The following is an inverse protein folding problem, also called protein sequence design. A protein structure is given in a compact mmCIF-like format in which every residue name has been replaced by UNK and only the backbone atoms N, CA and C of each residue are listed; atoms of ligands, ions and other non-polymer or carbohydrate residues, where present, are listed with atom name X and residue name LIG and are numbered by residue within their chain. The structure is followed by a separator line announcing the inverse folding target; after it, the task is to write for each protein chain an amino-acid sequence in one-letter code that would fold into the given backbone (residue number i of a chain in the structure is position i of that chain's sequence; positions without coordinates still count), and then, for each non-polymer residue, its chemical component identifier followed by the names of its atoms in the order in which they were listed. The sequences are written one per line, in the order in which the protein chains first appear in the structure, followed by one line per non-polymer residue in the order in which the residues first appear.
data_IF_079967265341
#
_entry.id   IF_079967265341
#
_cell.length_a   1.000
_cell.length_b   1.000
_cell.length_c   1.000
_cell.angle_alpha   90.00
_cell.angle_beta   90.00
_cell.angle_gamma   90.00
#
_symmetry.space_group_name_H-M   'P 1'
#
loop_
_entity.id
_entity.type
_entity.pdbx_description
1 polymer ?
#
# COMPACT_ATOMS: atom_id res chain seq x y z
N UNK A 1 -20.50 -16.48 54.74
CA UNK A 1 -18.99 -16.68 53.72
C UNK A 1 -17.87 -17.75 53.82
N UNK A 2 -17.70 -18.10 56.04
CA UNK A 2 -16.69 -18.24 55.63
C UNK A 2 -16.80 -19.72 56.26
N UNK A 3 -17.62 -20.29 55.92
CA UNK A 3 -17.93 -21.63 56.55
C UNK A 3 -17.79 -22.70 54.91
N UNK A 4 -17.92 -21.43 54.02
CA UNK A 4 -17.54 -22.72 52.73
C UNK A 4 -16.08 -22.39 52.22
N UNK A 5 -15.31 -21.25 52.83
CA UNK A 5 -13.80 -21.22 52.56
C UNK A 5 -12.86 -22.32 53.34
N UNK A 6 -13.71 -22.65 54.78
CA UNK A 6 -13.12 -23.51 55.88
C UNK A 6 -13.44 -25.09 55.16
N UNK A 7 -14.66 -25.33 54.25
CA UNK A 7 -14.76 -26.40 54.08
C UNK A 7 -13.94 -27.22 53.11
N UNK A 8 -13.96 -25.96 51.75
CA UNK A 8 -13.04 -26.07 50.60
C UNK A 8 -11.60 -26.21 51.11
N UNK A 9 -10.86 -25.53 52.28
CA UNK A 9 -9.59 -25.64 52.85
C UNK A 9 -9.25 -27.54 53.80
N UNK A 10 -10.87 -27.72 53.73
CA UNK A 10 -10.49 -28.65 54.43
C UNK A 10 -10.33 -29.96 53.47
N UNK A 11 -10.98 -29.32 52.56
CA UNK A 11 -10.98 -31.11 51.14
C UNK A 11 -9.65 -30.80 50.65
N UNK A 12 -8.79 -29.15 50.24
CA UNK A 12 -7.89 -29.19 49.99
C UNK A 12 -6.79 -29.81 51.01
N UNK A 13 -6.98 -29.71 52.31
CA UNK A 13 -5.90 -30.64 53.15
C UNK A 13 -6.45 -31.89 53.51
N UNK A 14 -6.68 -32.57 52.49
CA UNK A 14 -6.94 -34.38 53.33
C UNK A 14 -7.10 -34.68 51.87
N UNK A 15 -7.01 -34.29 50.79
CA UNK A 15 -6.48 -34.99 49.30
C UNK A 15 -5.11 -35.58 48.91
N UNK A 16 -5.05 -36.65 49.61
CA UNK A 16 -3.49 -37.67 49.23
C UNK A 16 -2.72 -36.64 48.20
N UNK A 17 -1.73 -36.07 47.86
CA UNK A 17 -1.10 -35.11 46.84
C UNK A 17 -1.77 -35.88 45.20
N UNK A 18 -1.24 -37.14 45.16
CA UNK A 18 -1.84 -38.02 44.50
C UNK A 18 -3.50 -37.89 43.60
N UNK A 19 -4.23 -37.30 44.19
CA UNK A 19 -5.83 -37.18 44.40
C UNK A 19 -5.50 -35.56 43.18
N UNK A 20 -5.24 -34.87 43.91
CA UNK A 20 -4.94 -33.06 43.61
C UNK A 20 -4.28 -33.56 42.50
N UNK A 21 -3.49 -34.07 41.88
CA UNK A 21 -2.62 -34.76 40.42
C UNK A 21 -3.61 -34.68 39.48
N UNK A 22 -4.32 -35.97 40.18
CA UNK A 22 -5.34 -36.83 38.91
C UNK A 22 -6.44 -35.61 38.59
N UNK A 23 -6.63 -34.60 39.72
CA UNK A 23 -7.72 -33.55 39.41
C UNK A 23 -7.44 -32.88 38.27
N UNK A 24 -6.10 -32.67 38.48
CA UNK A 24 -5.94 -31.06 37.60
C UNK A 24 -5.28 -31.92 36.10
N UNK A 25 -5.10 -32.77 36.44
CA UNK A 25 -4.58 -34.37 34.57
C UNK A 25 -6.16 -33.69 34.04
N UNK A 26 -7.31 -34.08 35.01
CA UNK A 26 -8.28 -34.27 34.19
C UNK A 26 -8.84 -32.66 33.98
N UNK A 27 -8.53 -31.89 34.62
CA UNK A 27 -9.23 -30.33 34.26
C UNK A 27 -8.43 -29.77 33.20
N UNK A 28 -6.94 -30.03 32.65
CA UNK A 28 -6.24 -30.21 31.75
C UNK A 28 -6.94 -30.54 30.61
N UNK A 29 -6.82 -32.04 30.30
CA UNK A 29 -7.97 -33.04 29.53
C UNK A 29 -8.68 -31.92 29.06
N UNK A 30 -10.26 -31.91 30.27
CA UNK A 30 -11.18 -31.17 30.09
C UNK A 30 -10.90 -29.73 28.76
N UNK A 31 -10.17 -28.90 29.86
CA UNK A 31 -9.68 -27.46 29.23
C UNK A 31 -9.05 -27.77 27.50
N UNK A 32 -8.65 -28.98 26.91
CA UNK A 32 -7.92 -29.49 26.16
C UNK A 32 -8.91 -29.31 24.66
N UNK A 33 -9.81 -30.22 25.30
CA UNK A 33 -11.11 -31.00 24.30
C UNK A 33 -12.07 -29.46 24.11
N UNK A 34 -12.25 -28.78 25.28
CA UNK A 34 -12.95 -27.34 25.24
C UNK A 34 -12.75 -26.30 24.05
N UNK A 35 -11.24 -25.95 24.36
CA UNK A 35 -10.31 -25.24 23.51
C UNK A 35 -10.47 -25.95 21.79
N UNK A 36 -10.79 -27.18 21.80
CA UNK A 36 -11.20 -27.84 19.79
C UNK A 36 -11.95 -27.22 19.97
N UNK A 37 -13.25 -27.18 20.18
CA UNK A 37 -14.76 -26.62 20.01
C UNK A 37 -14.40 -25.01 19.90
N UNK A 38 -13.79 -23.88 20.46
CA UNK A 38 -13.58 -22.64 20.35
C UNK A 38 -12.67 -21.95 19.13
N UNK A 39 -13.85 -21.36 18.65
CA UNK A 39 -13.04 -20.08 17.53
C UNK A 39 -11.63 -20.15 17.75
N UNK A 40 -10.81 -19.94 16.56
CA UNK A 40 -8.92 -19.80 16.27
C UNK A 40 -8.92 -18.92 17.12
N UNK A 41 -9.42 -17.86 17.57
CA UNK A 41 -9.24 -16.80 17.91
C UNK A 41 -9.62 -16.19 19.33
N UNK A 42 -9.71 -16.20 20.58
CA UNK A 42 -9.84 -16.23 21.60
C UNK A 42 -9.72 -14.09 21.78
N UNK A 43 -10.69 -13.70 22.14
CA UNK A 43 -10.52 -12.26 22.79
C UNK A 43 -10.71 -12.08 24.63
N UNK A 44 -9.58 -11.37 24.76
CA UNK A 44 -9.41 -11.71 26.39
C UNK A 44 -10.11 -10.39 26.60
N UNK A 45 -11.28 -9.91 27.49
CA UNK A 45 -11.55 -8.39 27.75
C UNK A 45 -10.82 -8.14 29.10
N UNK A 46 -10.48 -7.06 29.44
CA UNK A 46 -9.69 -6.35 30.91
C UNK A 46 -10.26 -7.13 32.13
N UNK A 47 -11.00 -7.90 32.35
CA UNK A 47 -11.58 -8.07 33.43
C UNK A 47 -11.04 -9.83 33.50
N UNK A 48 -10.79 -10.37 32.15
CA UNK A 48 -10.18 -11.50 32.04
C UNK A 48 -8.83 -11.51 32.13
N UNK A 49 -8.21 -10.60 31.59
CA UNK A 49 -6.91 -10.35 31.49
C UNK A 49 -6.64 -10.09 33.27
N UNK A 50 -7.11 -9.15 34.25
CA UNK A 50 -6.94 -9.36 35.60
C UNK A 50 -6.72 -10.28 36.07
N UNK A 51 -7.70 -11.09 35.77
CA UNK A 51 -7.69 -12.93 36.49
C UNK A 51 -6.84 -13.29 36.15
N UNK A 52 -6.53 -13.33 35.07
CA UNK A 52 -5.25 -14.42 34.51
C UNK A 52 -4.03 -14.09 35.06
N UNK A 53 -3.87 -12.37 35.19
CA UNK A 53 -2.56 -11.88 35.99
C UNK A 53 -2.63 -12.43 37.41
N UNK A 54 -4.05 -12.00 38.11
CA UNK A 54 -3.81 -12.42 39.23
C UNK A 54 -3.65 -14.22 40.09
N UNK A 55 -3.80 -15.00 39.30
CA UNK A 55 -3.74 -16.53 38.98
C UNK A 55 -2.26 -16.93 38.80
N UNK A 56 -1.86 -16.15 37.88
CA UNK A 56 -0.60 -16.55 36.51
C UNK A 56 0.77 -15.98 37.85
N UNK A 57 0.72 -14.65 38.02
CA UNK A 57 2.00 -14.39 39.02
C UNK A 57 2.76 -15.23 40.12
N UNK A 58 2.05 -15.66 40.77
CA UNK A 58 2.51 -16.92 42.11
C UNK A 58 2.77 -18.11 41.33
N UNK A 59 2.49 -18.44 40.14
CA UNK A 59 2.95 -19.53 39.19
C UNK A 59 4.50 -19.60 38.93
N UNK A 60 5.02 -18.18 38.78
CA UNK A 60 6.50 -18.08 38.61
C UNK A 60 6.89 -18.34 36.71
N UNK A 61 7.59 -19.23 37.02
CA UNK A 61 8.29 -19.48 35.33
C UNK A 61 7.38 -20.63 34.91
N UNK A 62 6.66 -21.37 35.93
CA UNK A 62 5.76 -22.74 35.35
C UNK A 62 4.53 -22.09 34.56
N UNK A 63 4.63 -20.56 34.59
CA UNK A 63 3.17 -20.32 33.86
C UNK A 63 3.73 -20.69 32.36
N UNK A 64 4.37 -20.56 31.66
CA UNK A 64 5.42 -20.93 30.50
C UNK A 64 4.56 -21.87 30.06
N UNK A 65 4.28 -23.30 30.75
CA UNK A 65 3.80 -25.10 30.49
C UNK A 65 2.32 -24.90 31.14
N UNK A 66 1.61 -23.84 30.87
CA UNK A 66 -0.14 -23.84 31.64
C UNK A 66 -0.35 -23.04 30.41
N UNK A 67 -0.21 -21.44 30.06
CA UNK A 67 -0.58 -20.53 29.68
C UNK A 67 -1.08 -20.94 28.37
N UNK A 68 -2.14 -21.40 28.26
CA UNK A 68 -3.14 -21.58 26.46
C UNK A 68 -3.70 -20.69 25.90
N UNK A 69 -4.27 -19.76 26.65
CA UNK A 69 -5.03 -18.69 26.30
C UNK A 69 -4.06 -17.32 25.61
N UNK A 70 -3.36 -17.12 26.36
CA UNK A 70 -2.70 -15.90 25.24
C UNK A 70 -1.05 -16.15 24.98
N UNK A 71 -0.65 -15.66 24.27
CA UNK A 71 1.17 -16.59 23.87
C UNK A 71 2.04 -15.75 25.27
N UNK A 72 2.44 -16.52 26.02
CA UNK A 72 3.82 -16.21 27.41
C UNK A 72 4.26 -15.14 27.00
N UNK A 73 5.00 -14.37 25.46
CA UNK A 73 4.98 -12.94 25.72
C UNK A 73 4.17 -11.82 26.05
N UNK A 74 3.20 -12.04 25.63
CA UNK A 74 1.65 -11.08 25.79
C UNK A 74 1.46 -11.07 27.41
N UNK A 75 1.59 -12.27 28.06
CA UNK A 75 1.48 -12.30 29.47
C UNK A 75 2.48 -11.63 30.45
N UNK A 76 3.47 -11.78 29.62
CA UNK A 76 5.09 -10.88 30.06
C UNK A 76 4.91 -9.55 29.96
N UNK A 77 4.63 -9.22 28.55
CA UNK A 77 4.43 -7.61 28.56
C UNK A 77 3.29 -7.35 29.45
N UNK A 78 1.84 -7.89 29.92
CA UNK A 78 1.01 -7.35 30.83
C UNK A 78 1.39 -7.28 32.17
N UNK A 79 2.32 -8.37 32.67
CA UNK A 79 3.04 -8.24 34.00
C UNK A 79 3.96 -6.69 34.34
N UNK A 80 4.62 -6.80 33.26
CA UNK A 80 4.82 -5.37 33.17
C UNK A 80 4.16 -4.04 33.01
N UNK A 81 3.63 -3.95 32.29
CA UNK A 81 2.62 -2.91 32.57
C UNK A 81 1.69 -2.67 33.76
N UNK A 82 1.43 -3.76 34.34
CA UNK A 82 0.81 -3.76 35.49
C UNK A 82 1.92 -2.73 36.63
N UNK A 83 3.22 -3.57 36.93
CA UNK A 83 4.46 -3.26 37.61
C UNK A 83 4.73 -2.01 37.39
N UNK A 84 4.65 -1.59 36.44
CA UNK A 84 4.97 -0.03 35.48
C UNK A 84 4.17 1.26 36.09
N UNK A 85 2.84 0.90 37.04
CA UNK A 85 1.52 1.25 37.64
C UNK A 85 0.81 2.29 36.68
N UNK A 86 0.45 1.67 35.60
CA UNK A 86 -0.45 2.40 34.75
C UNK A 86 -0.31 3.84 34.53
N UNK A 87 1.26 3.64 33.92
CA UNK A 87 1.82 5.00 33.05
C UNK A 87 1.05 4.76 31.56
N UNK A 88 -0.44 4.73 31.95
CA UNK A 88 -1.35 5.35 30.98
C UNK A 88 -1.31 7.04 31.54
N UNK A 89 -0.20 7.22 31.50
CA UNK A 89 -0.09 8.45 30.29
C UNK A 89 -0.67 7.78 29.14
N UNK A 90 -2.04 7.96 29.47
CA UNK A 90 -3.51 8.31 28.09
C UNK A 90 -2.50 9.68 27.64
N UNK A 91 -1.61 9.70 26.75
CA UNK A 91 -1.98 11.21 25.79
C UNK A 91 -3.30 10.96 25.88
N UNK A 92 -4.16 11.87 26.55
CA UNK A 92 -5.08 12.33 26.44
C UNK A 92 -5.09 12.69 24.75
N UNK A 93 -5.82 11.99 24.11
CA UNK A 93 -5.83 12.24 22.79
C UNK A 93 -6.69 13.34 22.68
N UNK A 94 -6.50 14.87 22.71
CA UNK A 94 -7.47 16.03 22.32
C UNK A 94 -7.51 15.63 20.99
N UNK A 95 -8.67 15.12 20.80
CA UNK A 95 -9.75 15.15 19.49
C UNK A 95 -8.91 14.75 18.38
N UNK A 96 -7.37 14.22 17.87
CA UNK A 96 -6.11 14.12 17.00
C UNK A 96 -6.25 13.14 17.10
N UNK A 97 -6.60 12.19 15.45
CA UNK A 97 -6.46 10.84 14.82
C UNK A 97 -4.98 11.45 14.41
N UNK A 98 -4.68 9.79 15.36
CA UNK A 98 -2.57 9.98 15.53
C UNK A 98 -2.21 9.39 14.18
N UNK A 99 -1.60 10.42 13.41
CA UNK A 99 -0.96 10.46 11.99
C UNK A 99 0.03 11.42 11.56
N UNK A 100 0.71 11.62 10.98
CA UNK A 100 2.05 12.23 10.62
C UNK A 100 1.31 13.75 10.51
N UNK A 101 1.99 14.62 11.70
CA UNK A 101 1.31 16.31 11.61
C UNK A 101 0.79 16.28 9.77
N UNK A 102 -0.24 17.55 9.66
CA UNK A 102 -0.36 17.53 8.51
C UNK A 102 0.35 18.76 8.14
N UNK A 103 1.03 18.93 6.61
CA UNK A 103 1.51 19.96 6.38
C UNK A 103 0.85 21.41 6.75
N UNK A 104 2.13 22.16 6.67
CA UNK A 104 1.16 23.55 6.92
C UNK A 104 0.16 24.45 6.44
N UNK A 105 -0.50 25.09 6.75
CA UNK A 105 -2.03 25.00 6.55
C UNK A 105 -1.81 26.45 5.35
N UNK A 106 -0.55 26.85 5.12
CA UNK A 106 -0.53 27.59 4.04
C UNK A 106 0.46 26.77 2.74
N UNK A 107 1.04 25.30 2.94
CA UNK A 107 0.93 24.84 2.02
C UNK A 107 -0.64 23.94 1.16
N UNK A 108 -1.24 24.02 2.19
CA UNK A 108 -2.66 23.08 1.54
C UNK A 108 -3.45 24.38 1.13
N UNK A 109 -3.57 25.74 1.17
CA UNK A 109 -4.37 26.53 0.75
C UNK A 109 -3.44 26.65 -0.64
N UNK A 110 -2.08 26.61 -0.59
CA UNK A 110 -1.28 27.29 -2.04
C UNK A 110 -1.69 25.62 -2.84
N UNK A 111 -2.07 24.45 -2.40
CA UNK A 111 -2.05 23.45 -3.10
C UNK A 111 -3.64 23.59 -3.78
N UNK A 112 -4.78 23.79 -3.07
CA UNK A 112 -5.84 24.56 -3.44
C UNK A 112 -6.34 25.69 -4.78
N UNK A 113 -5.26 26.55 -4.32
CA UNK A 113 -5.53 27.94 -4.97
C UNK A 113 -5.14 27.39 -6.69
N UNK A 114 -3.66 26.50 -6.62
CA UNK A 114 -3.07 26.40 -7.61
C UNK A 114 -4.10 24.84 -8.40
N UNK A 115 -4.84 24.51 -7.73
CA UNK A 115 -6.02 23.59 -8.63
C UNK A 115 -6.93 24.11 -8.99
N UNK A 116 -7.40 25.49 -8.40
CA UNK A 116 -8.68 25.75 -8.66
C UNK A 116 -8.37 27.11 -10.14
N UNK A 117 -7.17 28.01 -9.88
CA UNK A 117 -6.55 28.59 -11.19
C UNK A 117 -6.20 27.83 -12.12
N UNK A 118 -5.82 26.80 -12.12
CA UNK A 118 -5.48 25.59 -13.25
C UNK A 118 -5.86 24.67 -13.72
N UNK A 119 -5.99 24.16 -14.95
CA UNK A 119 -6.50 22.66 -15.24
C UNK A 119 -4.86 21.90 -15.01
N UNK A 120 -4.31 21.64 -13.40
CA UNK A 120 -3.10 20.92 -13.64
C UNK A 120 -3.67 19.51 -12.74
N UNK A 121 -3.28 18.44 -13.18
CA UNK A 121 -3.24 16.97 -12.79
C UNK A 121 -2.50 17.08 -11.44
N UNK A 122 -2.70 16.25 -10.55
CA UNK A 122 -2.11 15.35 -9.32
C UNK A 122 -0.36 15.88 -9.31
N UNK A 123 -0.08 15.57 -10.29
CA UNK A 123 1.41 14.84 -10.55
C UNK A 123 2.18 15.98 -11.05
N UNK A 124 1.71 17.02 -11.35
CA UNK A 124 2.17 18.75 -12.03
C UNK A 124 2.14 19.80 -10.61
N UNK A 125 1.05 19.62 -9.99
CA UNK A 125 1.20 20.27 -8.47
C UNK A 125 1.66 19.75 -7.53
N UNK A 126 2.51 18.38 -7.37
CA UNK A 126 2.98 17.92 -7.08
C UNK A 126 4.61 18.38 -7.17
N UNK A 127 5.02 18.58 -8.44
CA UNK A 127 6.10 18.95 -8.80
C UNK A 127 6.30 20.42 -9.00
N UNK A 128 5.54 21.18 -9.31
CA UNK A 128 5.54 22.40 -9.30
C UNK A 128 6.39 23.31 -7.26
N UNK A 129 5.24 22.24 -6.59
CA UNK A 129 5.73 22.29 -5.38
C UNK A 129 6.92 22.21 -4.84
N UNK A 130 7.63 21.17 -5.66
CA UNK A 130 8.88 20.58 -5.37
C UNK A 130 10.23 21.66 -6.06
N UNK A 131 9.58 22.23 -7.23
CA UNK A 131 10.42 23.25 -7.89
C UNK A 131 10.30 24.69 -6.81
N UNK A 132 9.28 24.84 -6.24
CA UNK A 132 9.67 26.11 -5.30
C UNK A 132 9.72 25.56 -3.87
N UNK A 133 10.65 24.86 -3.55
CA UNK A 133 11.34 23.66 -2.17
C UNK A 133 10.72 24.22 -1.38
N UNK A 134 9.02 24.16 -1.21
CA UNK A 134 8.41 24.17 -0.17
C UNK A 134 7.82 22.81 0.33
N UNK A 135 8.43 22.45 1.15
CA UNK A 135 8.05 20.99 2.20
C UNK A 135 7.31 20.00 1.77
N UNK A 136 8.34 19.82 0.48
CA UNK A 136 8.12 18.21 -0.19
C UNK A 136 6.86 17.47 -0.06
N UNK A 137 6.26 17.31 -0.86
CA UNK A 137 4.92 16.72 -1.16
C UNK A 137 4.74 15.59 -2.85
N UNK A 138 4.53 14.88 -1.61
CA UNK A 138 3.79 13.28 -3.25
C UNK A 138 2.68 13.59 -3.16
N UNK A 139 2.23 13.21 -4.48
CA UNK A 139 1.11 13.32 -5.41
C UNK A 139 -0.26 12.71 -4.65
N UNK A 140 -0.14 11.74 -3.31
CA UNK A 140 -0.75 11.16 -2.03
C UNK A 140 -1.09 12.50 -1.39
N UNK A 141 -0.36 12.69 -1.23
CA UNK A 141 -0.18 13.93 0.05
C UNK A 141 -1.59 15.33 -0.59
N UNK A 142 -0.73 15.57 -2.18
CA UNK A 142 -2.08 16.32 -3.15
C UNK A 142 -3.63 16.43 -2.69
N UNK A 143 -3.08 14.75 -3.22
CA UNK A 143 -5.09 13.90 -3.63
C UNK A 143 -5.63 14.31 -2.34
N UNK A 144 -5.49 13.72 -0.84
CA UNK A 144 -5.57 14.28 0.50
C UNK A 144 -6.25 15.01 0.71
N UNK A 145 -5.42 16.43 0.20
CA UNK A 145 -5.40 18.40 1.03
C UNK A 145 -6.46 18.20 -0.76
N UNK A 146 -7.18 18.29 -1.67
CA UNK A 146 -7.87 18.59 -2.81
C UNK A 146 -9.76 18.03 -2.03
N UNK A 147 -9.10 16.79 -1.63
CA UNK A 147 -10.60 15.70 -1.15
C UNK A 147 -11.03 16.74 0.12
N UNK A 148 -9.96 17.28 0.71
CA UNK A 148 -10.31 17.78 1.96
C UNK A 148 -10.94 19.29 1.73
N UNK A 149 -10.47 19.65 0.83
CA UNK A 149 -10.74 21.14 0.22
C UNK A 149 -12.36 21.22 -0.57
N UNK A 150 -12.62 20.10 -0.74
CA UNK A 150 -13.83 19.87 -1.91
C UNK A 150 -13.60 20.55 -2.86
N UNK A 151 -12.60 20.41 -3.40
CA UNK A 151 -11.91 21.13 -4.78
C UNK A 151 -12.54 19.65 -5.73
N UNK A 152 -13.38 19.61 -6.83
CA UNK A 152 -13.33 18.94 -7.66
C UNK A 152 -12.60 18.04 -8.40
N UNK A 153 -11.73 16.81 -8.84
CA UNK A 153 -10.69 16.59 -9.45
C UNK A 153 -10.65 17.59 -11.02
N UNK A 154 -9.85 18.53 -11.14
CA UNK A 154 -9.40 19.47 -12.31
C UNK A 154 -9.29 18.43 -13.73
N UNK A 155 -10.48 18.60 -14.36
CA UNK A 155 -11.34 17.91 -15.58
C UNK A 155 -10.72 16.07 -15.39
N UNK A 156 -11.52 15.49 -14.25
CA UNK A 156 -11.34 13.70 -14.21
C UNK A 156 -10.82 13.44 -15.81
N UNK A 157 -9.80 13.00 -16.10
CA UNK A 157 -9.37 12.09 -17.22
C UNK A 157 -10.42 11.44 -17.39
N UNK A 158 -11.84 11.20 -18.16
CA UNK A 158 -11.96 10.58 -19.35
C UNK A 158 -10.93 10.41 -19.66
N UNK A 159 -10.07 9.00 -19.54
CA UNK A 159 -9.02 8.63 -20.25
C UNK A 159 -9.20 9.53 -21.61
N UNK A 160 -8.50 10.36 -22.23
CA UNK A 160 -8.45 10.94 -23.69
C UNK A 160 -8.21 9.34 -24.30
N UNK A 161 -9.09 9.06 -25.42
CA UNK A 161 -8.98 7.64 -26.01
C UNK A 161 -7.66 7.93 -26.82
N UNK A 162 -7.40 7.05 -26.69
CA UNK A 162 -6.22 6.84 -28.09
C UNK A 162 -7.23 7.39 -29.68
N UNK A 163 -7.88 7.27 -29.66
CA UNK A 163 -9.00 8.33 -30.66
C UNK A 163 -8.99 9.97 -30.79
N UNK A 164 -8.94 9.94 -29.14
CA UNK A 164 -9.55 11.23 -29.18
C UNK A 164 -8.14 12.04 -29.34
N UNK A 165 -6.81 11.62 -28.91
CA UNK A 165 -5.69 11.88 -28.75
C UNK A 165 -5.25 12.46 -30.27
N UNK A 166 -5.28 11.08 -31.55
CA UNK A 166 -5.23 11.34 -32.43
C UNK A 166 -6.18 11.77 -33.33
N UNK A 167 -7.44 12.40 -33.16
CA UNK A 167 -8.25 12.71 -33.58
C UNK A 167 -7.76 14.41 -33.20
N UNK A 168 -7.23 14.95 -32.38
CA UNK A 168 -6.92 16.05 -31.73
C UNK A 168 -5.48 16.81 -32.64
N UNK A 169 -4.50 15.97 -32.84
CA UNK A 169 -3.50 15.65 -33.38
C UNK A 169 -3.04 15.02 -34.57
N UNK A 170 -3.96 14.78 -35.40
CA UNK A 170 -3.68 14.17 -36.76
C UNK A 170 -3.41 14.98 -37.45
N UNK A 171 -3.34 16.53 -37.29
CA UNK A 171 -2.90 17.66 -38.60
C UNK A 171 -1.59 17.68 -38.31
N UNK A 172 -1.03 17.23 -37.29
CA UNK A 172 0.57 17.55 -37.30
C UNK A 172 1.38 16.56 -37.18
N UNK A 173 0.82 15.06 -36.87
CA UNK A 173 1.19 13.71 -37.00
C UNK A 173 1.48 13.23 -37.96
N UNK A 174 2.82 12.76 -38.16
CA UNK A 174 3.43 11.90 -39.45
C UNK A 174 3.66 10.80 -38.63
N UNK A 175 2.94 9.53 -38.71
CA UNK A 175 3.60 7.67 -38.79
C UNK A 175 5.21 7.72 -39.65
N UNK A 176 6.07 7.38 -39.18
CA UNK A 176 7.52 6.95 -39.98
C UNK A 176 7.51 5.02 -39.50
N UNK A 177 7.76 4.55 -40.52
CA UNK A 177 8.24 3.26 -40.46
C UNK A 177 9.02 3.03 -41.86
N UNK A 178 9.33 1.29 -41.88
CA UNK A 178 10.29 1.28 -42.34
C UNK A 178 9.22 -0.32 -43.40
N UNK A 179 9.64 0.30 -44.85
CA UNK A 179 9.43 -1.07 -45.84
C UNK A 179 10.46 -1.61 -46.67
N UNK A 180 10.23 -3.23 -46.26
CA UNK A 180 11.20 -4.01 -47.26
C UNK A 180 10.27 -4.51 -48.52
N UNK A 181 11.07 -4.59 -49.90
CA UNK A 181 10.74 -5.02 -50.72
C UNK A 181 11.73 -5.97 -51.73
N UNK A 182 11.23 -7.07 -51.37
CA UNK A 182 12.42 -8.12 -52.43
C UNK A 182 11.91 -8.04 -53.74
N UNK A 183 13.17 -7.33 -54.16
CA UNK A 183 13.61 -7.68 -55.82
C UNK A 183 14.43 -8.63 -56.77
N UNK A 184 13.84 -9.09 -57.46
CA UNK A 184 14.89 -9.86 -58.19
C UNK A 184 15.81 -8.79 -59.54
N UNK A 185 17.46 -9.16 -59.13
CA UNK A 185 17.99 -8.57 -60.21
C UNK A 185 18.60 -9.88 -60.93
N UNK A 186 19.71 -9.03 -61.88
CA UNK A 186 20.41 -10.15 -62.43
C UNK A 186 21.84 -10.52 -61.99
N UNK A 187 21.76 -10.43 -60.44
CA UNK A 187 22.82 -10.93 -59.44
C UNK A 187 21.96 -11.68 -58.52
N UNK A 188 20.62 -11.97 -58.46
CA UNK A 188 19.72 -13.01 -57.65
C UNK A 188 18.95 -11.96 -56.90
N UNK A 189 18.46 -12.11 -55.45
CA UNK A 189 17.09 -11.82 -55.12
C UNK A 189 17.75 -10.92 -53.68
N UNK A 190 17.44 -9.34 -53.51
CA UNK A 190 17.97 -8.55 -53.45
C UNK A 190 16.87 -7.98 -52.28
N UNK A 191 16.96 -7.32 -50.94
CA UNK A 191 16.20 -6.56 -49.87
C UNK A 191 16.76 -5.36 -50.49
N UNK A 192 14.97 -4.94 -50.55
CA UNK A 192 15.46 -3.23 -50.65
C UNK A 192 14.27 -2.45 -49.39
N UNK A 193 15.43 -1.51 -49.21
CA UNK A 193 14.44 -1.00 -47.91
C UNK A 193 14.16 0.76 -47.89
N UNK A 194 12.53 1.14 -47.46
CA UNK A 194 12.70 2.36 -47.83
C UNK A 194 11.69 2.74 -46.60
N UNK A 195 12.45 4.31 -46.45
CA UNK A 195 11.55 4.64 -44.94
C UNK A 195 10.93 5.75 -45.83
N UNK A 196 9.35 5.49 -44.86
CA UNK A 196 7.85 5.99 -45.35
C UNK A 196 7.60 7.12 -44.47
N UNK A 197 7.29 8.30 -44.53
CA UNK A 197 6.78 8.99 -43.78
C UNK A 197 4.83 8.82 -44.19
N UNK A 198 4.08 9.10 -42.92
CA UNK A 198 2.70 9.41 -43.46
C UNK A 198 2.28 10.44 -42.69
N UNK A 199 1.38 11.14 -43.13
CA UNK A 199 0.67 11.61 -42.73
C UNK A 199 -0.63 11.52 -42.08
N UNK A 200 -1.01 11.47 -40.59
CA UNK A 200 -2.03 10.98 -40.22
C UNK A 200 -3.17 11.46 -40.66
N UNK A 201 -3.27 12.66 -40.63
CA UNK A 201 -5.10 13.41 -41.26
C UNK A 201 -4.93 13.20 -42.69
N UNK A 202 -3.97 13.19 -43.61
CA UNK A 202 -4.40 13.28 -45.11
C UNK A 202 -4.03 12.21 -45.87
N UNK A 203 -3.20 11.06 -44.78
CA UNK A 203 -3.15 10.20 -45.70
C UNK A 203 -1.71 10.03 -46.93
N UNK A 204 -1.15 11.79 -47.09
CA UNK A 204 -0.18 11.99 -47.52
C UNK A 204 0.94 11.19 -47.50
N UNK A 205 1.66 10.41 -47.95
CA UNK A 205 2.93 9.81 -48.50
C UNK A 205 3.89 10.43 -48.68
N UNK A 206 5.25 10.09 -47.96
CA UNK A 206 6.48 10.49 -48.46
C UNK A 206 7.56 9.07 -48.56
N UNK A 207 7.51 9.16 -49.32
CA UNK A 207 8.52 7.81 -49.50
C UNK A 207 9.90 8.31 -49.89
N UNK A 208 11.02 7.82 -49.57
CA UNK A 208 12.59 7.91 -49.50
C UNK A 208 12.87 6.98 -50.67
N UNK A 209 14.18 7.06 -51.59
CA UNK A 209 14.63 6.46 -52.35
C UNK A 209 15.04 5.14 -51.68
N UNK A 210 15.03 3.52 -52.53
CA UNK A 210 15.32 2.25 -52.33
C UNK A 210 16.96 2.56 -51.29
N UNK A 211 17.11 1.29 -50.38
CA UNK A 211 18.70 1.11 -50.39
C UNK A 211 18.63 -0.14 -50.32
N UNK A 212 20.00 -0.80 -50.31
CA UNK A 212 20.09 -2.26 -49.82
C UNK A 212 20.67 -2.19 -48.30
N UNK A 213 21.27 -0.66 -48.07
CA UNK A 213 21.95 -1.15 -46.70
C UNK A 213 21.01 -0.27 -45.86
N UNK A 214 20.23 0.04 -45.02
CA UNK A 214 19.53 1.30 -44.39
C UNK A 214 20.38 1.17 -43.12
N UNK A 215 21.75 1.96 -43.46
CA UNK A 215 22.49 2.64 -41.94
C UNK A 215 21.77 3.96 -41.66
N UNK A 216 22.47 4.00 -40.64
CA UNK A 216 22.30 5.15 -39.66
C UNK A 216 22.14 6.23 -40.26
N UNK A 217 22.92 6.69 -41.18
CA UNK A 217 24.00 7.97 -41.71
C UNK A 217 22.89 8.14 -43.02
N UNK A 218 22.56 7.04 -43.60
CA UNK A 218 21.36 7.01 -44.53
C UNK A 218 19.71 7.64 -44.39
N UNK A 219 19.48 6.79 -42.91
CA UNK A 219 18.43 6.90 -42.10
C UNK A 219 18.09 8.80 -41.66
N UNK A 220 19.22 8.87 -41.18
CA UNK A 220 19.27 10.24 -40.86
C UNK A 220 18.91 11.30 -42.13
N UNK A 221 19.72 11.21 -43.57
CA UNK A 221 19.60 11.73 -44.16
C UNK A 221 18.46 11.92 -44.57
N UNK A 222 17.66 10.79 -45.19
CA UNK A 222 15.91 10.71 -45.68
C UNK A 222 15.47 11.59 -44.71
N UNK A 223 15.07 11.15 -43.02
CA UNK A 223 14.74 12.26 -42.12
C UNK A 223 14.97 13.57 -42.49
N UNK A 224 16.23 14.20 -43.01
CA UNK A 224 16.31 15.68 -43.01
C UNK A 224 15.34 15.89 -44.73
N UNK A 225 15.99 14.90 -45.23
CA UNK A 225 15.30 14.94 -46.65
C UNK A 225 13.40 15.41 -46.74
N UNK A 226 12.69 14.42 -45.58
CA UNK A 226 11.15 14.78 -45.30
C UNK A 226 11.14 15.75 -44.54
N UNK A 227 11.84 16.46 -43.72
CA UNK A 227 11.48 17.64 -42.83
C UNK A 227 11.76 19.15 -44.15
N UNK A 228 12.85 18.92 -45.46
CA UNK A 228 12.22 19.78 -46.07
C UNK A 228 11.60 19.81 -47.38
N UNK A 229 10.89 19.02 -47.44
CA UNK A 229 9.76 18.85 -48.56
C UNK A 229 8.33 19.66 -47.70
#
# INVERSE_FOLDING_TARGET
MKRYAQALAFIFARAPRNQLVRQIQYLQTENKILRGKLPRRIHVTRAERARLLKFGKPLGSAIRQLISIVHPRTFSRWKAEERDGHTQRRHVKDGGTGGRPRKSQFIRDLVARMARENDWGLTRIAAEIRQLHIGGIGRTTVRNILNEHGVDRGPGRAAVTWDDFIARHAKTLWACDFLSVRTWTMRGRIDLYLLIFIHVASRRVFVSPATANPGADWTEQQARNFTMH
#
